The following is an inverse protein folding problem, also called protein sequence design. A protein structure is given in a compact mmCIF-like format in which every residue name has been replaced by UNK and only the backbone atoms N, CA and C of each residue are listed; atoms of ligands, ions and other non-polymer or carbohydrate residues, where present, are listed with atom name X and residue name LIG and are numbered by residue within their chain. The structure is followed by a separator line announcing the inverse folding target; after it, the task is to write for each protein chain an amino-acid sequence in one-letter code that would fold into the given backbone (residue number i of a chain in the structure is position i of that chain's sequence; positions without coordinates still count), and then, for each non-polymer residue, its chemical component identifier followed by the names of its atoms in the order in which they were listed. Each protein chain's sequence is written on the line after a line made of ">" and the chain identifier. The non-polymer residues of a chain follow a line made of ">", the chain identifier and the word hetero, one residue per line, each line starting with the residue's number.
data_IF_479554474468
#
_entry.id   IF_479554474468
#
_cell.length_a   1.000
_cell.length_b   1.000
_cell.length_c   1.000
_cell.angle_alpha   90.00
_cell.angle_beta   90.00
_cell.angle_gamma   90.00
#
_symmetry.space_group_name_H-M   'P 1'
#
loop_
_entity.id
_entity.type
_entity.pdbx_description
1 polymer ?
#
# COMPACT_ATOMS: atom_id res chain seq x y z
N UNK A 1 9.66 -12.81 -36.98
CA UNK A 1 10.97 -12.06 -36.45
C UNK A 1 9.95 -11.03 -35.43
N UNK A 2 8.98 -11.77 -34.38
CA UNK A 2 8.31 -11.23 -33.37
C UNK A 2 9.30 -10.30 -32.09
N UNK A 3 10.64 -10.74 -31.98
CA UNK A 3 11.33 -10.33 -30.71
C UNK A 3 12.45 -9.40 -30.93
N UNK A 4 11.80 -8.21 -31.30
CA UNK A 4 12.59 -7.33 -31.23
C UNK A 4 12.92 -6.88 -29.79
N UNK A 5 14.13 -7.30 -29.00
CA UNK A 5 14.08 -7.03 -27.65
C UNK A 5 13.69 -5.37 -27.04
N UNK A 6 12.91 -5.32 -27.18
CA UNK A 6 12.36 -3.71 -26.55
C UNK A 6 13.71 -3.86 -25.67
N UNK A 7 14.80 -2.77 -25.84
CA UNK A 7 15.57 -1.93 -24.85
C UNK A 7 14.87 -1.22 -24.23
N UNK A 8 14.68 -1.58 -23.04
CA UNK A 8 14.03 -0.15 -21.71
C UNK A 8 15.23 0.74 -22.06
N UNK A 9 14.47 1.77 -22.41
CA UNK A 9 15.31 3.23 -22.32
C UNK A 9 15.72 3.06 -21.09
N UNK A 10 17.27 3.48 -21.11
CA UNK A 10 17.85 3.46 -19.81
C UNK A 10 17.72 4.76 -19.41
N UNK A 11 16.99 5.96 -20.03
CA UNK A 11 16.68 7.45 -20.28
C UNK A 11 15.14 7.28 -19.22
N UNK A 12 14.20 5.84 -19.30
CA UNK A 12 13.43 6.25 -18.69
C UNK A 12 13.13 6.22 -17.62
N UNK A 13 14.57 5.44 -17.05
CA UNK A 13 14.87 5.40 -15.16
C UNK A 13 15.54 7.02 -14.94
N UNK A 14 15.75 8.00 -15.44
CA UNK A 14 15.18 9.27 -15.26
C UNK A 14 13.98 9.65 -14.79
N UNK A 15 12.99 9.03 -14.99
CA UNK A 15 11.59 10.01 -14.53
C UNK A 15 11.43 9.48 -13.13
N UNK A 16 11.25 10.89 -12.79
CA UNK A 16 10.79 10.91 -10.91
C UNK A 16 10.37 9.98 -10.41
N UNK A 17 9.43 9.01 -10.85
CA UNK A 17 8.52 8.02 -9.82
C UNK A 17 9.53 6.53 -9.74
N UNK A 18 10.46 5.89 -10.50
CA UNK A 18 11.16 5.10 -10.04
C UNK A 18 12.04 5.26 -8.77
N UNK A 19 12.57 6.94 -8.88
CA UNK A 19 13.50 7.14 -7.59
C UNK A 19 13.09 7.32 -6.26
N UNK A 20 11.40 8.29 -6.61
CA UNK A 20 10.98 8.24 -5.30
C UNK A 20 10.27 6.86 -4.94
N UNK A 21 9.96 6.08 -5.74
CA UNK A 21 9.81 4.55 -5.46
C UNK A 21 10.91 3.93 -4.72
N UNK A 22 12.18 3.76 -5.00
CA UNK A 22 13.18 3.70 -4.45
C UNK A 22 13.43 4.23 -3.16
N UNK A 23 13.46 5.04 -3.16
CA UNK A 23 13.40 6.12 -1.71
C UNK A 23 12.49 5.39 -0.41
N UNK A 24 11.16 5.31 -0.78
CA UNK A 24 10.05 5.11 -0.27
C UNK A 24 10.29 3.42 0.50
N UNK A 25 10.45 2.65 -0.86
CA UNK A 25 10.97 1.13 -0.28
C UNK A 25 12.28 0.72 0.41
N UNK A 26 13.27 2.17 0.17
CA UNK A 26 14.40 2.21 1.10
C UNK A 26 13.90 2.32 2.50
N UNK A 27 13.27 3.84 2.76
CA UNK A 27 12.62 4.11 3.84
C UNK A 27 11.57 2.59 4.94
N UNK A 28 10.71 2.29 4.06
CA UNK A 28 10.21 1.17 4.60
C UNK A 28 10.81 0.02 5.24
N UNK A 29 11.93 -0.61 4.50
CA UNK A 29 13.15 -1.48 4.39
C UNK A 29 13.77 -1.52 5.78
N UNK A 30 14.24 0.08 5.77
CA UNK A 30 15.00 0.23 7.07
C UNK A 30 14.59 0.44 8.79
N UNK A 31 12.82 0.95 8.32
CA UNK A 31 12.17 0.71 9.39
C UNK A 31 11.60 -0.33 9.91
N UNK A 32 11.85 -1.22 8.91
CA UNK A 32 11.73 -3.13 9.38
C UNK A 32 12.70 -3.77 9.66
N UNK A 33 14.14 -3.52 9.50
CA UNK A 33 15.36 -4.01 9.71
C UNK A 33 15.27 -3.08 11.07
N UNK A 34 14.63 -1.77 11.52
CA UNK A 34 14.89 -1.14 12.91
C UNK A 34 14.18 -2.30 13.70
N UNK A 35 12.79 -2.57 13.30
CA UNK A 35 11.79 -3.69 14.08
C UNK A 35 12.41 -4.75 14.48
N UNK A 36 12.76 -5.55 13.71
CA UNK A 36 13.84 -6.53 13.35
C UNK A 36 15.00 -6.77 14.46
N UNK A 37 15.74 -5.69 14.75
CA UNK A 37 16.65 -5.99 15.15
C UNK A 37 16.19 -5.83 16.57
N UNK A 38 15.08 -4.71 16.97
CA UNK A 38 14.28 -4.36 18.27
C UNK A 38 13.51 -5.44 19.40
N UNK A 39 13.31 -6.86 18.18
CA UNK A 39 12.57 -7.89 18.54
C UNK A 39 13.90 -9.20 18.41
N UNK A 40 14.93 -8.96 18.58
CA UNK A 40 16.26 -9.67 18.22
C UNK A 40 15.74 -10.74 17.15
N UNK A 41 15.16 -10.34 15.82
CA UNK A 41 15.09 -11.54 14.69
C UNK A 41 16.60 -11.10 13.89
N UNK A 42 17.10 -9.80 13.96
CA UNK A 42 18.63 -9.61 13.44
C UNK A 42 19.66 -9.36 13.77
N UNK A 43 20.77 -9.14 13.77
CA UNK A 43 21.77 -8.87 14.94
C UNK A 43 21.96 -7.11 14.95
N UNK A 44 22.03 -6.74 13.42
CA UNK A 44 22.00 -5.70 13.17
C UNK A 44 21.09 -4.77 12.19
N UNK A 45 20.61 -3.72 12.38
CA UNK A 45 19.93 -3.24 11.19
C UNK A 45 20.84 -2.32 10.63
N UNK A 46 20.70 -1.69 9.25
CA UNK A 46 21.41 -0.75 8.63
C UNK A 46 20.41 0.43 8.71
N UNK A 47 21.70 1.23 8.82
CA UNK A 47 20.74 3.18 7.97
C UNK A 47 19.83 3.17 6.67
N UNK A 48 19.22 3.88 6.46
CA UNK A 48 18.58 4.34 5.54
C UNK A 48 19.40 4.51 4.23
N UNK A 49 20.50 4.84 4.31
CA UNK A 49 21.65 5.45 2.90
C UNK A 49 21.79 4.22 3.12
N UNK A 50 22.74 3.59 3.89
CA UNK A 50 23.49 2.11 3.46
C UNK A 50 22.11 1.23 2.55
N UNK A 51 21.13 0.87 3.18
CA UNK A 51 20.39 0.16 2.65
C UNK A 51 20.01 0.75 0.97
N UNK A 52 19.74 2.37 0.80
CA UNK A 52 19.68 2.46 -0.64
C UNK A 52 20.15 2.45 -1.39
N UNK A 53 21.48 2.58 -0.82
CA UNK A 53 22.76 2.13 -1.76
C UNK A 53 23.04 0.77 -2.14
N UNK A 54 22.81 0.12 -1.01
CA UNK A 54 22.83 -1.25 -1.48
C UNK A 54 21.74 -1.76 -2.23
N UNK A 55 20.18 -1.18 -2.13
CA UNK A 55 19.44 -1.23 -3.42
C UNK A 55 19.64 -1.08 -4.49
N UNK A 56 20.73 0.38 -4.89
CA UNK A 56 20.72 0.91 -6.20
C UNK A 56 21.98 -0.50 -6.94
N UNK A 57 22.93 -0.94 -5.83
CA UNK A 57 23.95 -1.83 -6.33
C UNK A 57 22.98 -2.91 -6.91
N UNK A 58 22.18 -3.31 -6.48
CA UNK A 58 21.37 -4.65 -6.50
C UNK A 58 19.75 -4.73 -7.01
N UNK A 59 20.08 -3.03 -8.17
CA UNK A 59 19.00 -2.84 -8.19
C UNK A 59 17.99 -3.79 -9.13
N UNK A 60 18.24 -4.50 -10.32
CA UNK A 60 17.37 -5.52 -10.96
C UNK A 60 17.14 -6.37 -10.13
N UNK A 61 17.51 -6.91 -9.55
CA UNK A 61 17.13 -7.76 -8.18
C UNK A 61 15.82 -7.76 -7.47
N UNK A 62 16.29 -6.26 -6.37
CA UNK A 62 15.48 -5.71 -5.74
C UNK A 62 14.11 -5.22 -6.39
N UNK A 63 14.74 -4.83 -7.29
CA UNK A 63 13.37 -4.08 -8.50
C UNK A 63 12.03 -5.18 -9.24
N UNK A 64 12.67 -6.41 -9.45
CA UNK A 64 12.09 -7.44 -9.59
C UNK A 64 10.86 -8.18 -8.85
N UNK A 65 11.54 -8.69 -7.61
CA UNK A 65 11.06 -8.69 -6.02
C UNK A 65 9.86 -7.65 -6.01
N UNK A 66 10.19 -6.33 -5.50
CA UNK A 66 9.23 -5.64 -5.64
C UNK A 66 7.87 -5.60 -6.82
N UNK A 67 8.49 -5.11 -7.72
CA UNK A 67 7.45 -5.54 -8.90
C UNK A 67 6.17 -6.82 -8.75
N UNK A 68 7.04 -8.06 -8.54
CA UNK A 68 6.21 -9.38 -8.11
C UNK A 68 5.54 -9.02 -6.67
N UNK A 69 6.10 -8.66 -5.74
CA UNK A 69 4.76 -8.33 -4.87
C UNK A 69 3.96 -7.31 -5.40
N UNK A 70 3.84 -6.31 -6.03
CA UNK A 70 2.59 -5.29 -6.27
C UNK A 70 2.09 -5.77 -7.35
N UNK A 71 2.27 -6.87 -8.54
CA UNK A 71 1.69 -7.19 -8.88
C UNK A 71 0.78 -8.32 -8.02
N UNK A 72 1.03 -9.17 -7.51
CA UNK A 72 0.36 -10.20 -6.38
C UNK A 72 -0.52 -9.39 -5.54
N UNK A 73 0.12 -8.16 -4.87
CA UNK A 73 -0.88 -7.57 -4.21
C UNK A 73 -1.94 -6.69 -4.85
N UNK A 74 -1.94 -6.30 -6.11
CA UNK A 74 -2.76 -5.04 -7.07
C UNK A 74 -3.83 -6.44 -7.57
N UNK A 75 -3.44 -7.63 -7.71
CA UNK A 75 -4.18 -8.70 -8.65
C UNK A 75 -5.42 -9.04 -7.62
N UNK A 76 -4.74 -9.11 -6.40
CA UNK A 76 -5.87 -9.66 -5.08
C UNK A 76 -6.87 -8.58 -4.69
N UNK A 77 -6.21 -7.69 -4.69
CA UNK A 77 -7.35 -6.73 -4.08
C UNK A 77 -8.54 -6.20 -5.88
N UNK A 78 -7.59 -6.54 -7.03
CA UNK A 78 -8.78 -6.54 -7.95
C UNK A 78 -9.76 -7.54 -8.17
N UNK A 79 -9.12 -8.30 -7.53
CA UNK A 79 -10.14 -10.00 -7.76
C UNK A 79 -11.54 -9.55 -6.62
N UNK A 80 -10.74 -9.17 -5.49
CA UNK A 80 -11.73 -8.64 -4.47
C UNK A 80 -12.61 -7.62 -4.73
N UNK A 81 -12.30 -6.34 -4.96
CA UNK A 81 -13.42 -4.82 -5.54
C UNK A 81 -13.73 -5.03 -6.71
N UNK A 82 -13.17 -5.70 -7.73
CA UNK A 82 -13.59 -5.74 -9.53
C UNK A 82 -12.86 -5.11 -10.40
N UNK A 83 -12.21 -4.22 -10.09
CA UNK A 83 -11.42 -3.37 -10.85
C UNK A 83 -9.90 -2.90 -10.47
N UNK A 84 -9.08 -2.13 -10.81
CA UNK A 84 -8.01 -1.40 -10.39
C UNK A 84 -8.42 0.04 -10.13
N UNK A 85 -9.47 0.79 -10.62
CA UNK A 85 -9.39 2.15 -10.68
C UNK A 85 -10.71 2.18 -9.44
N UNK A 86 -11.04 1.10 -8.90
CA UNK A 86 -11.99 0.78 -7.94
C UNK A 86 -11.25 0.77 -6.67
N UNK A 87 -10.04 0.07 -7.02
CA UNK A 87 -9.04 -0.34 -5.72
C UNK A 87 -8.45 0.80 -5.26
N UNK A 88 -7.92 2.21 -6.64
CA UNK A 88 -7.52 3.11 -6.38
C UNK A 88 -8.26 3.99 -5.18
N UNK A 89 -9.53 4.07 -5.74
CA UNK A 89 -10.70 4.76 -4.92
C UNK A 89 -10.88 4.41 -3.47
N UNK A 90 -11.17 3.54 -3.47
CA UNK A 90 -10.97 2.52 -2.25
C UNK A 90 -9.65 2.25 -0.98
N UNK A 91 -8.46 2.81 -1.70
CA UNK A 91 -6.92 2.40 -1.26
C UNK A 91 -6.89 4.42 -0.68
N UNK A 92 -7.81 5.02 -1.72
CA UNK A 92 -7.63 6.55 -1.24
C UNK A 92 -8.64 6.84 0.29
N UNK A 93 -9.68 6.32 0.50
CA UNK A 93 -10.29 6.40 1.32
C UNK A 93 -9.76 5.77 2.66
N UNK A 94 -9.42 3.90 2.11
CA UNK A 94 -8.67 3.47 3.56
C UNK A 94 -7.70 4.47 4.17
N UNK A 95 -6.31 4.53 3.21
CA UNK A 95 -5.49 5.77 4.17
C UNK A 95 -6.06 7.19 4.45
N UNK A 96 -6.99 7.65 4.19
CA UNK A 96 -7.79 8.39 5.00
C UNK A 96 -8.36 8.21 6.18
N UNK A 97 -8.59 7.65 5.96
CA UNK A 97 -9.35 7.00 7.09
C UNK A 97 -8.25 6.39 8.54
N UNK A 98 -7.39 5.80 7.42
CA UNK A 98 -6.69 4.73 8.65
C UNK A 98 -5.34 6.16 9.65
N UNK A 99 -5.03 7.19 8.41
CA UNK A 99 -4.19 8.40 8.79
C UNK A 99 -4.60 9.04 10.04
N UNK A 100 -5.73 9.64 9.32
CA UNK A 100 -6.45 10.30 10.76
C UNK A 100 -6.95 9.60 12.44
N UNK A 101 -7.11 8.45 11.45
CA UNK A 101 -6.98 7.58 13.02
C UNK A 101 -5.68 6.93 14.04
N UNK A 102 -4.29 7.16 13.34
CA UNK A 102 -3.24 7.14 14.11
C UNK A 102 -2.88 8.23 14.81
N UNK A 103 -3.31 9.51 13.93
CA UNK A 103 -2.41 10.42 14.82
C UNK A 103 -3.42 10.83 16.05
N UNK A 104 -4.27 10.33 16.14
CA UNK A 104 -5.61 11.09 17.25
C UNK A 104 -5.14 9.76 18.29
N UNK A 105 -5.44 8.69 17.83
CA UNK A 105 -4.48 7.66 19.37
C UNK A 105 -3.51 7.52 19.59
N UNK A 106 -2.89 7.80 20.79
CA UNK A 106 -1.08 7.68 21.19
C UNK A 106 -1.32 5.94 20.68
N UNK A 107 -0.48 5.60 19.71
CA UNK A 107 -0.30 4.15 19.24
C UNK A 107 -1.01 3.65 18.63
N UNK A 108 -1.00 4.25 17.16
CA UNK A 108 -1.70 2.66 16.10
C UNK A 108 -1.37 1.31 16.37
N UNK A 109 -2.63 0.54 16.70
CA UNK A 109 -2.49 -0.80 17.18
C UNK A 109 -3.63 -1.74 16.15
N UNK A 110 -2.83 -2.15 15.44
CA UNK A 110 -4.15 -3.40 14.70
C UNK A 110 -5.37 -3.95 15.12
N UNK A 111 -5.09 -4.55 16.18
CA UNK A 111 -5.66 -4.96 17.11
C UNK A 111 -6.67 -4.05 17.83
N UNK A 112 -6.04 -3.04 18.60
CA UNK A 112 -7.64 -1.80 18.99
C UNK A 112 -8.00 -1.32 17.82
N UNK A 113 -7.69 -1.12 16.81
CA UNK A 113 -8.35 -0.89 15.39
C UNK A 113 -9.37 -1.88 15.50
N UNK A 114 -9.08 -3.37 14.88
CA UNK A 114 -10.12 -4.38 14.45
C UNK A 114 -11.34 -4.28 15.78
N UNK A 115 -10.78 -4.19 17.50
CA UNK A 115 -11.70 -4.12 17.98
C UNK A 115 -13.07 -3.15 18.48
N UNK A 116 -12.03 -1.57 18.16
CA UNK A 116 -12.93 -0.45 18.68
C UNK A 116 -13.93 0.18 17.41
N UNK A 117 -13.81 -0.54 16.10
CA UNK A 117 -14.54 -0.16 14.94
C UNK A 117 -15.33 1.33 14.80
N UNK A 118 -14.27 2.17 15.34
CA UNK A 118 -14.63 3.64 15.64
C UNK A 118 -14.12 3.97 14.37
N UNK A 119 -15.43 4.71 13.60
CA UNK A 119 -15.52 5.68 12.36
C UNK A 119 -15.47 6.85 13.11
N UNK A 120 -14.52 7.98 12.86
CA UNK A 120 -14.69 9.29 13.65
C UNK A 120 -15.86 9.81 12.16
N UNK A 121 -16.78 9.78 12.45
CA UNK A 121 -18.10 10.37 12.11
C UNK A 121 -18.17 11.69 11.22
N UNK A 122 -17.16 12.60 11.61
CA UNK A 122 -16.48 13.94 11.02
C UNK A 122 -15.42 13.77 10.07
N UNK A 123 -14.94 13.15 9.85
CA UNK A 123 -13.53 12.79 8.64
C UNK A 123 -13.82 12.15 7.83
N UNK A 124 -13.00 11.82 6.62
CA UNK A 124 -13.24 11.33 5.77
C UNK A 124 -12.99 12.15 4.41
N UNK A 125 -13.02 11.61 3.13
CA UNK A 125 -12.22 12.51 2.18
C UNK A 125 -13.13 12.64 0.64
N UNK A 126 -13.67 13.69 0.52
CA UNK A 126 -14.78 14.05 -1.01
C UNK A 126 -14.02 13.42 -1.91
N UNK A 127 -15.25 13.65 -2.91
CA UNK A 127 -15.11 13.04 -4.49
C UNK A 127 -14.34 13.73 -5.25
N UNK A 128 -13.88 15.08 -4.93
CA UNK A 128 -12.95 16.22 -6.19
C UNK A 128 -11.50 15.46 -5.49
N UNK A 129 -11.38 15.61 -3.79
CA UNK A 129 -9.98 15.08 -3.72
C UNK A 129 -9.19 13.59 -3.82
N UNK A 130 -10.23 12.68 -4.17
CA UNK A 130 -10.37 11.71 -4.68
C UNK A 130 -9.62 11.64 -6.21
N UNK A 131 -10.75 12.38 -6.94
CA UNK A 131 -10.27 12.61 -8.40
C UNK A 131 -8.78 13.16 -8.31
N UNK A 132 -8.54 14.22 -7.66
CA UNK A 132 -7.37 15.21 -7.54
C UNK A 132 -6.21 13.72 -7.23
N UNK A 133 -6.37 13.16 -6.40
CA UNK A 133 -5.22 11.59 -5.73
C UNK A 133 -4.94 11.13 -6.85
N UNK A 134 -6.09 10.59 -7.65
CA UNK A 134 -5.66 8.98 -8.41
C UNK A 134 -5.44 9.42 -9.82
N UNK A 135 -6.18 11.04 -9.87
CA UNK A 135 -6.22 11.34 -11.55
C UNK A 135 -7.14 10.55 -12.40
N UNK A 136 -8.59 9.89 -11.75
CA UNK A 136 -9.43 9.52 -12.65
C UNK A 136 -10.28 10.40 -12.03
N UNK A 137 -11.13 10.77 -13.53
CA UNK A 137 -11.99 11.57 -14.21
C UNK A 137 -13.08 11.72 -12.85
N UNK A 138 -13.87 12.95 -12.64
CA UNK A 138 -14.54 12.54 -11.46
C UNK A 138 -15.84 11.99 -11.69
N UNK A 139 -15.94 11.99 -12.87
CA UNK A 139 -17.08 11.29 -13.35
C UNK A 139 -17.11 9.43 -13.38
N UNK A 140 -15.97 9.25 -13.41
CA UNK A 140 -15.41 7.72 -12.86
C UNK A 140 -15.15 7.46 -12.03
N UNK A 141 -14.59 8.82 -10.67
CA UNK A 141 -14.90 8.34 -9.55
C UNK A 141 -16.17 8.17 -8.69
N UNK A 142 -17.54 8.87 -9.30
CA UNK A 142 -18.45 9.03 -8.74
C UNK A 142 -19.33 7.74 -8.88
N UNK A 143 -18.97 7.51 -10.30
CA UNK A 143 -19.73 5.79 -10.58
C UNK A 143 -18.76 4.38 -10.08
N UNK A 144 -17.33 4.83 -9.29
CA UNK A 144 -16.58 3.71 -8.45
C UNK A 144 -17.13 4.16 -7.00
N UNK A 145 -17.34 5.09 -6.38
CA UNK A 145 -17.96 5.14 -5.42
C UNK A 145 -19.42 4.67 -5.19
N UNK A 146 -20.37 4.94 -6.06
CA UNK A 146 -21.41 4.13 -6.26
C UNK A 146 -21.80 2.52 -6.26
N UNK A 147 -20.26 2.03 -6.61
CA UNK A 147 -20.28 0.61 -6.70
C UNK A 147 -19.39 0.37 -5.26
N UNK A 148 -18.83 1.34 -4.91
CA UNK A 148 -18.48 0.83 -3.26
C UNK A 148 -19.61 0.73 -2.11
N UNK A 149 -20.69 1.97 -2.21
CA UNK A 149 -21.51 1.93 -1.07
C UNK A 149 -22.54 1.08 -1.41
N UNK A 150 -23.04 0.64 -2.86
CA UNK A 150 -23.79 -0.55 -3.01
C UNK A 150 -23.45 -1.72 -2.36
N UNK A 151 -21.77 -2.09 -2.30
CA UNK A 151 -21.14 -3.60 -1.54
C UNK A 151 -20.66 -2.92 -0.29
N UNK A 152 -21.24 -1.91 0.05
CA UNK A 152 -21.05 -1.97 1.51
C UNK A 152 -19.06 -2.12 2.00
N UNK A 153 -18.97 -1.63 1.10
CA UNK A 153 -17.12 -1.00 1.23
C UNK A 153 -16.68 -0.17 2.04
N UNK A 154 -17.46 0.86 1.49
CA UNK A 154 -17.33 2.81 2.72
C UNK A 154 -18.47 3.12 2.86
N UNK A 155 -19.06 3.94 3.31
CA UNK A 155 -20.04 4.87 3.99
C UNK A 155 -19.60 6.14 3.61
N UNK A 156 -20.94 6.65 3.58
CA UNK A 156 -20.98 8.28 3.03
C UNK A 156 -21.43 9.04 4.81
N UNK A 157 -20.73 9.80 5.04
CA UNK A 157 -21.61 10.91 6.42
C UNK A 157 -22.59 11.93 5.80
N UNK A 158 -22.97 12.62 6.83
CA UNK A 158 -23.75 14.03 6.25
C UNK A 158 -22.89 15.30 5.42
N UNK A 159 -21.97 15.34 5.86
CA UNK A 159 -21.49 16.14 4.73
C UNK A 159 -20.42 15.42 3.94
N UNK A 160 -21.22 14.39 3.18
CA UNK A 160 -20.90 13.68 2.00
C UNK A 160 -19.12 13.63 1.59
N UNK A 161 -18.92 13.22 2.65
CA UNK A 161 -17.22 12.65 3.29
C UNK A 161 -17.54 10.99 3.09
N UNK A 162 -16.72 10.42 2.30
CA UNK A 162 -16.14 8.87 2.51
C UNK A 162 -15.94 8.30 3.00
N UNK A 163 -15.99 7.43 4.07
CA UNK A 163 -15.43 6.38 5.61
C UNK A 163 -15.19 5.17 4.63
N UNK A 164 -14.11 4.33 5.11
CA UNK A 164 -14.39 3.10 5.49
C UNK A 164 -15.14 2.48 5.64
N UNK A 165 -16.04 1.44 5.39
CA UNK A 165 -17.27 0.85 6.31
C UNK A 165 -17.03 -0.47 6.77
N UNK A 166 -16.52 -0.42 8.17
CA UNK A 166 -15.93 -1.67 9.11
C UNK A 166 -17.09 -2.45 9.34
N UNK A 167 -18.13 -2.80 8.71
CA UNK A 167 -19.21 -3.54 8.71
C UNK A 167 -18.47 -5.38 8.66
N UNK A 168 -18.81 -6.32 9.66
CA UNK A 168 -18.28 -7.53 10.06
C UNK A 168 -18.03 -8.53 8.31
N UNK A 169 -18.66 -8.91 7.42
CA UNK A 169 -18.71 -9.23 6.25
C UNK A 169 -17.30 -8.95 5.70
N UNK A 170 -17.79 -7.24 5.35
CA UNK A 170 -16.12 -6.77 4.70
C UNK A 170 -14.75 -6.10 5.39
N UNK A 171 -14.99 -6.68 6.85
CA UNK A 171 -13.76 -6.36 7.67
C UNK A 171 -13.21 -7.86 7.38
N UNK A 172 -13.80 -8.96 7.62
CA UNK A 172 -13.28 -10.17 8.04
C UNK A 172 -12.64 -10.52 6.32
N UNK A 173 -13.38 -10.29 5.32
CA UNK A 173 -12.66 -10.64 3.61
C UNK A 173 -11.47 -9.30 3.52
N UNK A 174 -11.44 -8.04 4.27
CA UNK A 174 -10.05 -7.60 4.36
C UNK A 174 -8.99 -8.18 5.05
N UNK A 175 -9.07 -8.46 6.26
CA UNK A 175 -8.15 -9.42 7.17
C UNK A 175 -7.52 -10.43 6.30
N UNK A 176 -8.70 -11.38 6.23
CA UNK A 176 -8.21 -12.55 5.17
C UNK A 176 -7.16 -12.10 3.80
N UNK A 177 -7.64 -10.70 3.27
CA UNK A 177 -6.90 -10.76 2.09
C UNK A 177 -5.39 -9.73 2.92
N UNK A 178 -5.49 -9.14 3.89
CA UNK A 178 -4.32 -8.72 4.30
C UNK A 178 -3.31 -9.72 4.90
N UNK A 179 -3.77 -10.87 5.36
CA UNK A 179 -2.87 -11.96 6.32
C UNK A 179 -2.11 -12.27 4.89
N UNK A 180 -2.95 -12.44 3.55
CA UNK A 180 -2.15 -12.88 2.31
C UNK A 180 -1.27 -12.18 1.86
N UNK A 181 -1.52 -10.40 2.01
CA UNK A 181 -0.39 -9.82 1.36
C UNK A 181 0.81 -9.49 2.81
N UNK A 182 0.66 -9.72 3.72
CA UNK A 182 1.70 -9.85 5.21
C UNK A 182 2.70 -10.75 4.45
N UNK A 183 1.59 -12.05 4.25
CA UNK A 183 3.22 -13.03 3.82
C UNK A 183 3.55 -12.77 2.46
N UNK A 184 3.21 -12.26 1.37
CA UNK A 184 3.99 -11.83 0.15
C UNK A 184 4.82 -10.29 0.51
N UNK A 185 4.60 -9.71 1.24
CA UNK A 185 5.14 -8.40 2.14
C UNK A 185 6.53 -9.26 2.47
N UNK A 186 6.51 -10.07 3.69
CA UNK A 186 7.59 -10.62 4.09
C UNK A 186 8.49 -11.51 3.65
N UNK A 187 7.69 -12.41 2.14
CA UNK A 187 8.39 -12.77 1.22
C UNK A 187 9.64 -11.65 0.64
N UNK A 188 8.95 -10.94 0.50
CA UNK A 188 9.63 -9.57 -0.59
C UNK A 188 10.90 -9.19 0.97
N UNK A 189 10.25 -8.93 1.93
CA UNK A 189 11.68 -8.84 2.51
C UNK A 189 12.58 -9.59 2.85
N UNK A 190 12.28 -10.56 3.43
CA UNK A 190 13.43 -11.52 3.20
C UNK A 190 14.05 -11.89 1.94
N UNK A 191 13.98 -11.69 0.71
CA UNK A 191 14.36 -11.79 -0.43
C UNK A 191 15.54 -10.54 -0.46
N UNK A 192 14.82 -9.51 -0.07
CA UNK A 192 15.86 -8.24 -0.19
C UNK A 192 17.21 -8.08 1.03
N UNK A 193 16.63 -8.29 2.20
CA UNK A 193 17.34 -8.88 3.29
C UNK A 193 18.48 -9.12 3.26
N UNK A 194 18.33 -10.75 2.45
CA UNK A 194 19.21 -11.80 2.00
C UNK A 194 20.19 -11.21 0.98
N UNK A 195 19.87 -10.70 -0.14
CA UNK A 195 20.94 -9.69 -1.24
C UNK A 195 21.57 -8.64 -0.35
N UNK A 196 20.92 -8.15 0.36
CA UNK A 196 21.61 -7.15 1.14
C UNK A 196 22.64 -7.31 2.05
N UNK A 197 22.35 -8.30 2.67
CA UNK A 197 23.49 -8.95 3.55
C UNK A 197 22.78 -8.20 5.04
N UNK A 198 21.64 -8.38 5.28
CA UNK A 198 20.62 -8.14 6.44
C UNK A 198 20.47 -9.54 7.57
N UNK A 199 21.31 -9.56 7.95
CA UNK A 199 20.90 -10.78 9.04
C UNK A 199 20.69 -10.88 10.36
#
# INVERSE_FOLDING_TARGET
>A
DVYKRQYIDRSAFKLVQPKNTLQNLSALLSKIAELCEKNNLINQSKQFDEISNEIKNNFTYCWYFFLEFIFIFTNRWKKQVGDLEIFSVGMVIMWHSLVTKSYEANGWNFSKWKKNKIIVPETGVNTMSISEITHIPRPTVVRKLNYLLKNKYISVNKKKLFNVNMQDKTLNDTIKLQEKNVLSLSHLIFKIFGQINIK
#
